data_IF_129367508042
#
_entry.id   IF_129367508042
#
_cell.length_a   1.000
_cell.length_b   1.000
_cell.length_c   1.000
_cell.angle_alpha   90.00
_cell.angle_beta   90.00
_cell.angle_gamma   90.00
#
_symmetry.space_group_name_H-M   'P 1'
#
loop_
_entity.id
_entity.type
_entity.pdbx_description
1 polymer ?
#
# COMPACT_ATOMS: atom_id res chain seq x y z
N UNK A 1 -7.89 -15.61 46.52
CA UNK A 1 -7.30 -16.11 45.42
C UNK A 1 -6.83 -15.23 44.64
N UNK A 2 -5.38 -14.90 44.59
CA UNK A 2 -4.73 -14.21 43.72
C UNK A 2 -5.14 -15.05 42.40
N UNK A 3 -5.01 -14.52 41.02
CA UNK A 3 -5.09 -15.56 39.90
C UNK A 3 -3.44 -15.41 39.69
N UNK A 4 -3.12 -16.67 39.54
CA UNK A 4 -1.75 -16.99 38.88
C UNK A 4 -1.98 -17.01 37.12
N UNK A 5 -0.78 -15.95 36.81
CA UNK A 5 -1.21 -15.91 35.17
C UNK A 5 0.42 -16.21 35.11
N UNK A 6 0.97 -17.45 33.85
CA UNK A 6 1.93 -17.80 32.96
C UNK A 6 2.62 -16.40 32.54
N UNK A 7 3.31 -15.80 32.39
CA UNK A 7 4.29 -14.84 31.69
C UNK A 7 4.13 -15.47 30.16
N UNK A 8 4.50 -14.34 29.18
CA UNK A 8 4.12 -14.11 27.60
C UNK A 8 5.02 -15.70 27.53
N UNK A 9 4.78 -16.66 26.64
CA UNK A 9 6.01 -17.24 25.86
C UNK A 9 6.33 -16.41 24.76
N UNK A 10 7.71 -16.34 24.43
CA UNK A 10 8.31 -15.69 23.71
C UNK A 10 8.36 -16.74 22.72
N UNK A 11 8.22 -16.07 21.59
CA UNK A 11 7.40 -17.24 19.85
C UNK A 11 9.17 -16.51 19.08
N UNK A 12 9.59 -16.95 18.51
CA UNK A 12 10.75 -16.23 17.01
C UNK A 12 9.63 -15.75 16.46
N UNK A 13 9.50 -14.20 15.87
CA UNK A 13 8.83 -13.58 14.63
C UNK A 13 9.27 -14.43 13.44
N UNK A 14 8.40 -14.88 12.52
CA UNK A 14 8.40 -14.80 11.15
C UNK A 14 8.58 -14.15 10.43
N UNK A 15 10.09 -14.40 9.79
CA UNK A 15 10.29 -13.61 8.83
C UNK A 15 10.20 -13.95 7.10
N UNK A 16 10.03 -14.59 6.79
CA UNK A 16 9.73 -15.41 5.23
C UNK A 16 8.26 -15.39 5.11
N UNK A 17 7.90 -14.66 3.96
CA UNK A 17 6.22 -14.47 3.50
C UNK A 17 6.35 -14.97 2.00
N UNK A 18 5.47 -15.74 1.71
CA UNK A 18 4.50 -15.68 0.18
C UNK A 18 3.01 -15.08 0.43
N UNK A 19 2.93 -14.68 -0.90
CA UNK A 19 1.41 -14.90 -1.45
C UNK A 19 0.56 -15.86 -1.60
N UNK A 20 -0.08 -16.18 -0.90
CA UNK A 20 -1.12 -17.44 -1.08
C UNK A 20 -2.56 -17.31 -1.79
N UNK A 21 -3.09 -18.21 -2.66
CA UNK A 21 -4.45 -18.34 -3.13
C UNK A 21 -4.97 -19.41 -2.85
N UNK A 22 -6.02 -19.41 -2.50
CA UNK A 22 -7.03 -20.75 -2.57
C UNK A 22 -6.89 -21.50 -4.43
N UNK A 23 -6.45 -22.62 -4.37
CA UNK A 23 -6.52 -23.54 -5.81
C UNK A 23 -7.81 -23.68 -6.27
N UNK A 24 -8.75 -23.70 -5.79
CA UNK A 24 -9.83 -23.88 -6.29
C UNK A 24 -10.57 -22.96 -6.12
N UNK A 25 -11.34 -22.33 -7.04
CA UNK A 25 -12.02 -20.86 -6.81
C UNK A 25 -13.42 -21.18 -6.13
N UNK A 26 -13.89 -20.36 -5.02
CA UNK A 26 -15.11 -20.32 -3.83
C UNK A 26 -14.27 -21.31 -2.81
N UNK A 27 -13.15 -21.83 -2.57
CA UNK A 27 -12.14 -22.39 -1.18
C UNK A 27 -11.41 -21.52 -0.46
N UNK A 28 -11.51 -20.30 -0.51
CA UNK A 28 -10.95 -18.96 0.38
C UNK A 28 -10.97 -19.08 1.28
N UNK A 29 -12.43 -19.21 2.03
CA UNK A 29 -12.89 -18.81 2.88
C UNK A 29 -12.55 -20.21 3.77
N UNK A 30 -12.33 -21.63 3.70
CA UNK A 30 -11.81 -22.81 3.74
C UNK A 30 -10.28 -22.84 3.95
N UNK A 31 -9.78 -21.95 3.31
CA UNK A 31 -8.55 -21.96 3.35
C UNK A 31 -8.06 -20.92 4.42
N UNK A 32 -8.56 -19.95 4.90
CA UNK A 32 -8.27 -19.00 5.89
C UNK A 32 -8.78 -19.43 7.18
N UNK A 33 -9.60 -20.44 7.58
CA UNK A 33 -10.13 -20.65 8.14
C UNK A 33 -9.17 -22.28 9.14
N UNK A 34 -8.87 -22.55 7.59
CA UNK A 34 -7.66 -23.51 8.12
C UNK A 34 -6.56 -23.41 8.29
N UNK A 35 -5.80 -22.18 7.88
CA UNK A 35 -4.91 -21.48 8.30
C UNK A 35 -5.29 -21.18 9.99
N UNK A 36 -6.03 -20.42 10.47
CA UNK A 36 -6.56 -19.58 11.26
C UNK A 36 -6.61 -20.81 12.56
N UNK A 37 -6.97 -21.74 12.22
CA UNK A 37 -6.98 -23.23 13.26
C UNK A 37 -5.08 -23.45 12.75
N UNK A 38 -4.79 -23.76 12.62
CA UNK A 38 -2.89 -24.07 12.39
C UNK A 38 -1.90 -22.87 12.95
N UNK A 39 -2.44 -21.56 12.57
CA UNK A 39 -1.99 -20.45 13.39
C UNK A 39 -2.31 -20.28 15.19
N UNK A 40 -3.16 -21.68 15.02
CA UNK A 40 -3.37 -21.38 16.96
C UNK A 40 -2.47 -22.77 17.74
N UNK A 41 -2.16 -23.37 16.50
CA UNK A 41 -1.42 -24.67 17.03
C UNK A 41 0.36 -24.00 17.15
N UNK A 42 0.44 -23.45 15.99
CA UNK A 42 1.67 -22.53 15.60
C UNK A 42 2.07 -21.59 15.57
N UNK A 43 2.54 -20.85 17.21
CA UNK A 43 2.43 -18.81 17.06
C UNK A 43 3.29 -18.62 15.77
N UNK A 44 4.25 -19.25 15.48
CA UNK A 44 5.12 -18.82 14.10
C UNK A 44 4.47 -18.73 12.84
N UNK A 45 3.02 -19.14 12.78
CA UNK A 45 2.56 -19.10 11.76
C UNK A 45 1.77 -17.44 11.95
N UNK A 46 1.97 -16.83 10.78
CA UNK A 46 1.00 -15.06 10.75
C UNK A 46 -0.03 -15.29 9.51
N UNK A 47 -1.09 -15.25 9.42
CA UNK A 47 -1.78 -14.77 7.89
C UNK A 47 -1.59 -13.04 8.28
N UNK A 48 -1.24 -12.14 7.00
CA UNK A 48 -1.85 -10.48 6.90
C UNK A 48 -2.45 -10.42 5.50
N UNK A 49 -3.25 -10.00 5.53
CA UNK A 49 -3.97 -8.87 4.38
C UNK A 49 -3.34 -7.57 4.01
N UNK A 50 -2.78 -7.77 2.92
CA UNK A 50 -2.10 -6.57 1.89
C UNK A 50 -3.30 -5.85 1.54
N UNK A 51 -4.19 -5.15 2.08
CA UNK A 51 -4.80 -4.21 1.42
C UNK A 51 -4.55 -3.97 0.20
N UNK A 52 -3.31 -3.01 0.10
CA UNK A 52 -2.67 -2.08 -0.85
C UNK A 52 -2.39 -2.92 -2.02
N UNK A 53 -1.85 -4.27 -2.29
CA UNK A 53 -1.53 -4.58 -3.04
C UNK A 53 -2.85 -6.00 -3.47
N UNK A 54 -3.79 -5.95 -2.12
CA UNK A 54 -4.69 -7.12 -2.65
C UNK A 54 -4.63 -8.04 -2.58
N UNK A 55 -3.82 -8.84 -1.81
CA UNK A 55 -3.44 -10.35 -1.45
C UNK A 55 -3.22 -10.25 -0.03
N UNK A 56 -3.17 -11.75 -0.06
CA UNK A 56 -3.06 -12.38 1.31
C UNK A 56 -1.83 -13.02 1.56
N UNK A 57 -0.57 -12.52 2.61
CA UNK A 57 0.53 -13.46 3.07
C UNK A 57 0.61 -14.15 3.94
N UNK A 58 1.14 -15.18 4.03
CA UNK A 58 1.21 -15.90 4.56
C UNK A 58 2.51 -16.34 5.10
N UNK A 59 3.16 -15.75 6.15
CA UNK A 59 4.33 -15.81 6.96
C UNK A 59 4.61 -16.78 7.76
N UNK A 60 6.24 -17.49 7.59
CA UNK A 60 6.51 -18.18 8.16
C UNK A 60 7.95 -17.77 8.25
N UNK A 61 8.79 -18.87 9.21
CA UNK A 61 10.60 -19.48 9.46
C UNK A 61 11.32 -19.46 8.30
N UNK A 62 10.54 -20.17 7.15
CA UNK A 62 11.78 -20.45 5.91
C UNK A 62 10.80 -20.94 5.21
N UNK A 63 10.96 -21.26 3.57
CA UNK A 63 10.24 -21.71 2.70
C UNK A 63 9.67 -22.72 3.11
N UNK A 64 10.75 -24.29 3.49
CA UNK A 64 9.96 -24.91 3.95
C UNK A 64 9.17 -24.88 4.38
N UNK A 65 9.18 -24.39 5.80
CA UNK A 65 8.22 -23.80 6.69
C UNK A 65 6.73 -23.76 5.94
N UNK A 66 6.52 -22.46 4.83
CA UNK A 66 5.61 -22.21 4.34
C UNK A 66 4.58 -23.89 3.50
N UNK A 67 6.27 -24.55 2.68
CA UNK A 67 5.56 -25.82 1.95
C UNK A 67 5.16 -26.98 3.20
N UNK A 68 5.38 -26.64 3.95
CA UNK A 68 5.19 -27.69 5.29
C UNK A 68 3.55 -27.41 5.34
N UNK A 69 3.25 -26.31 6.05
CA UNK A 69 1.97 -25.36 6.15
C UNK A 69 0.82 -25.60 5.00
N UNK A 70 1.62 -26.03 3.40
CA UNK A 70 0.75 -25.89 2.32
C UNK A 70 0.34 -27.60 2.58
N UNK A 71 1.31 -28.70 2.66
CA UNK A 71 1.08 -29.80 2.52
C UNK A 71 0.63 -30.29 3.65
N UNK A 72 0.59 -29.39 4.98
CA UNK A 72 -0.76 -30.15 6.52
C UNK A 72 -2.10 -29.75 5.52
N UNK A 73 -1.80 -28.37 4.70
CA UNK A 73 -3.52 -27.82 4.85
C UNK A 73 -3.65 -28.79 3.84
N UNK A 74 -3.16 -29.13 2.98
CA UNK A 74 -4.09 -30.45 1.66
C UNK A 74 -4.61 -31.70 2.35
N UNK A 75 -3.41 -32.53 3.83
CA UNK A 75 -3.28 -33.73 4.20
C UNK A 75 -4.80 -33.30 5.40
N UNK A 76 -4.65 -32.65 5.84
CA UNK A 76 -5.11 -32.53 7.25
C UNK A 76 -7.10 -32.02 7.63
N UNK A 77 -6.61 -30.99 6.48
CA UNK A 77 -7.87 -29.68 5.89
C UNK A 77 -8.88 -30.18 4.61
N UNK A 78 -8.02 -31.31 3.82
CA UNK A 78 -8.33 -31.44 2.86
C UNK A 78 -8.50 -29.89 1.52
N UNK A 79 -7.76 -28.90 1.70
CA UNK A 79 -8.13 -27.94 1.32
C UNK A 79 -6.89 -27.78 0.39
N UNK A 80 -6.70 -27.02 -0.84
CA UNK A 80 -5.24 -27.04 -1.43
C UNK A 80 -5.08 -25.21 -1.79
N UNK A 81 -3.99 -24.98 -1.44
CA UNK A 81 -3.32 -23.43 -1.93
C UNK A 81 -1.76 -23.51 -2.27
N UNK A 82 -1.85 -22.91 -3.13
CA UNK A 82 -0.86 -22.24 -4.28
C UNK A 82 -0.03 -21.26 -3.58
N UNK A 83 1.15 -21.42 -3.34
CA UNK A 83 2.55 -20.48 -2.83
C UNK A 83 2.77 -19.35 -3.69
N UNK A 84 3.23 -18.13 -3.77
CA UNK A 84 3.53 -17.26 -4.94
C UNK A 84 4.23 -16.35 -4.48
N UNK A 85 5.03 -15.66 -5.22
CA UNK A 85 5.96 -14.53 -5.02
C UNK A 85 5.05 -13.22 -4.91
N UNK A 86 5.01 -12.77 -3.78
CA UNK A 86 4.61 -11.63 -3.22
C UNK A 86 4.64 -10.23 -4.26
N UNK A 87 3.11 -9.48 -4.30
CA UNK A 87 3.30 -8.53 -4.72
C UNK A 87 4.21 -7.26 -3.88
N UNK A 88 5.26 -6.19 -4.47
CA UNK A 88 5.67 -5.49 -3.70
C UNK A 88 4.87 -3.94 -4.09
N UNK A 89 4.48 -3.59 -2.76
CA UNK A 89 4.51 -1.97 -2.69
C UNK A 89 5.58 -1.10 -3.32
N UNK A 90 5.22 -0.46 -4.85
CA UNK A 90 6.38 0.55 -5.23
C UNK A 90 5.67 1.52 -4.95
N UNK A 91 6.65 2.23 -4.71
CA UNK A 91 6.58 4.08 -4.52
C UNK A 91 7.21 4.51 -5.86
N UNK A 92 6.48 6.03 -6.34
CA UNK A 92 7.14 6.71 -7.32
C UNK A 92 7.75 7.86 -6.04
N UNK A 93 8.61 8.43 -6.77
CA UNK A 93 9.66 10.24 -6.09
C UNK A 93 10.25 10.43 -7.11
N UNK A 94 10.46 12.13 -7.23
CA UNK A 94 11.75 12.68 -7.88
C UNK A 94 12.36 13.23 -6.85
N UNK A 95 13.76 13.21 -7.87
CA UNK A 95 14.76 13.64 -7.46
C UNK A 95 15.91 14.79 -7.58
N UNK A 96 15.17 15.27 -8.34
CA UNK A 96 15.35 16.47 -9.10
C UNK A 96 13.91 17.49 -8.68
N UNK A 97 14.72 18.79 -8.30
CA UNK A 97 13.52 20.23 -8.24
C UNK A 97 13.10 20.54 -9.95
N UNK A 98 11.81 20.67 -10.22
CA UNK A 98 11.52 21.19 -11.43
C UNK A 98 10.37 21.95 -11.33
N UNK A 99 10.43 23.26 -12.34
CA UNK A 99 9.35 24.04 -12.58
C UNK A 99 8.56 23.85 -13.40
N UNK A 100 7.17 24.01 -13.52
CA UNK A 100 6.21 23.70 -14.27
C UNK A 100 5.37 25.10 -14.36
N UNK A 101 5.30 25.27 -15.70
CA UNK A 101 4.06 26.16 -16.14
C UNK A 101 3.12 25.34 -16.87
N UNK A 102 2.11 25.30 -16.06
CA UNK A 102 0.85 24.29 -16.41
C UNK A 102 -0.41 25.38 -16.86
N UNK A 103 -0.92 24.46 -17.97
CA UNK A 103 -2.07 25.78 -18.39
C UNK A 103 -3.09 24.63 -19.32
N UNK A 104 -4.78 24.73 -18.29
CA UNK A 104 -5.69 23.92 -18.80
C UNK A 104 -6.33 24.63 -19.43
N UNK A 105 -7.38 24.59 -20.81
CA UNK A 105 -7.68 25.18 -21.62
C UNK A 105 -8.99 24.30 -22.29
N UNK A 106 -10.20 24.71 -21.42
CA UNK A 106 -11.40 23.53 -22.52
C UNK A 106 -12.32 24.16 -22.72
N UNK A 107 -12.99 23.77 -23.86
CA UNK A 107 -14.25 24.98 -24.11
C UNK A 107 -15.09 24.10 -25.74
N UNK A 108 -15.66 23.43 -25.02
CA UNK A 108 -16.66 23.22 -25.93
C UNK A 108 -17.88 23.00 -25.84
N UNK A 109 -18.17 24.40 -26.00
CA UNK A 109 -19.47 25.41 -26.19
C UNK A 109 -19.96 25.51 -24.88
N UNK A 110 -20.69 26.66 -24.60
CA UNK A 110 -20.89 27.68 -23.60
C UNK A 110 -20.05 28.20 -22.78
N UNK A 111 -19.89 27.62 -21.34
CA UNK A 111 -19.27 28.23 -20.37
C UNK A 111 -17.48 27.03 -20.60
N UNK A 112 -16.57 28.03 -21.08
CA UNK A 112 -15.40 27.28 -20.57
C UNK A 112 -14.62 27.06 -19.50
N UNK A 113 -13.59 25.99 -19.12
CA UNK A 113 -12.91 25.86 -18.16
C UNK A 113 -11.46 26.56 -18.32
N UNK A 114 -10.97 26.77 -17.52
CA UNK A 114 -9.78 27.61 -17.57
C UNK A 114 -8.86 27.27 -15.85
N UNK A 115 -8.20 27.15 -16.34
CA UNK A 115 -6.74 27.10 -15.10
C UNK A 115 -5.61 27.09 -15.59
N UNK A 116 -4.99 28.18 -14.37
CA UNK A 116 -3.52 28.05 -14.90
C UNK A 116 -2.16 28.61 -13.90
N UNK A 117 -1.57 28.09 -13.69
CA UNK A 117 -0.53 27.75 -12.14
C UNK A 117 1.19 27.30 -12.50
N UNK A 118 1.53 28.29 -11.88
CA UNK A 118 3.15 27.65 -11.83
C UNK A 118 3.63 27.16 -10.74
N UNK A 119 4.18 25.69 -10.77
CA UNK A 119 4.26 24.91 -9.74
C UNK A 119 5.89 24.84 -9.59
N UNK A 120 6.66 24.94 -8.66
CA UNK A 120 7.72 24.04 -8.23
C UNK A 120 7.86 23.08 -7.52
N UNK A 121 7.83 21.65 -8.34
CA UNK A 121 7.96 20.55 -7.18
C UNK A 121 9.71 20.51 -7.39
N UNK A 122 9.54 19.92 -5.78
CA UNK A 122 11.24 19.31 -5.19
C UNK A 122 10.79 18.33 -4.11
N UNK A 123 12.52 17.02 -3.89
CA UNK A 123 12.09 15.99 -3.49
C UNK A 123 12.11 17.19 -1.90
N UNK A 124 11.27 16.18 -0.81
CA UNK A 124 11.29 16.61 0.48
C UNK A 124 12.18 16.13 1.65
N UNK A 125 13.26 14.90 0.59
CA UNK A 125 14.03 13.94 1.40
C UNK A 125 13.22 13.19 2.38
N UNK A 126 11.88 13.26 3.07
CA UNK A 126 11.11 12.21 4.00
C UNK A 126 10.07 11.53 2.74
N UNK A 127 10.61 9.75 2.60
CA UNK A 127 9.34 9.17 1.96
C UNK A 127 8.37 8.43 2.47
N UNK A 128 8.19 8.70 3.71
CA UNK A 128 6.64 8.08 4.25
C UNK A 128 5.60 9.40 4.42
N UNK A 129 6.31 10.86 4.11
CA UNK A 129 5.10 11.91 3.83
C UNK A 129 4.87 11.67 2.31
N UNK A 130 3.60 11.65 1.80
CA UNK A 130 3.37 11.95 0.59
C UNK A 130 3.79 12.45 -0.65
N UNK A 131 3.29 14.08 0.10
CA UNK A 131 3.23 15.15 -0.11
C UNK A 131 3.02 16.17 0.63
N UNK A 132 3.92 17.37 0.78
CA UNK A 132 4.30 18.87 1.41
C UNK A 132 3.57 19.82 0.44
N UNK A 133 2.24 20.76 0.89
CA UNK A 133 1.76 21.85 0.05
C UNK A 133 2.18 22.89 0.14
N UNK A 134 3.07 23.92 -0.13
CA UNK A 134 3.34 25.34 0.49
C UNK A 134 2.95 26.43 -1.16
N UNK A 135 2.43 27.63 -0.38
CA UNK A 135 2.31 28.72 -1.24
C UNK A 135 3.50 29.82 -1.35
N UNK A 136 4.11 30.09 -2.22
CA UNK A 136 5.19 31.43 -2.63
C UNK A 136 4.17 32.28 -3.36
N UNK A 137 3.16 32.90 -3.15
CA UNK A 137 2.63 33.18 -4.32
C UNK A 137 2.79 35.15 -3.77
N UNK A 138 3.38 35.64 -4.83
CA UNK A 138 3.73 37.22 -4.14
C UNK A 138 2.92 37.82 -4.91
N UNK A 139 2.49 39.33 -4.61
CA UNK A 139 1.41 40.22 -5.39
C UNK A 139 0.55 40.04 -5.57
N UNK A 140 -0.75 38.61 -4.99
CA UNK A 140 -1.94 38.09 -5.08
C UNK A 140 -2.18 37.80 -6.62
N UNK A 141 -1.28 37.33 -7.46
CA UNK A 141 -0.88 36.87 -8.73
C UNK A 141 -2.53 35.29 -8.85
N UNK A 142 -2.23 34.65 -7.76
CA UNK A 142 -3.46 33.75 -7.57
C UNK A 142 -3.97 33.91 -5.82
N UNK A 143 -4.94 34.01 -6.21
CA UNK A 143 -6.50 34.46 -5.27
C UNK A 143 -6.71 33.56 -4.02
N UNK A 144 -6.11 33.99 -3.03
CA UNK A 144 -6.28 32.27 -1.85
C UNK A 144 -7.85 31.78 -1.89
N UNK A 145 -8.47 31.75 -2.16
CA UNK A 145 -9.87 30.60 -2.29
C UNK A 145 -9.22 29.97 -3.83
N UNK A 146 -8.59 29.59 -3.99
CA UNK A 146 -7.83 28.71 -5.31
C UNK A 146 -6.95 27.98 -4.54
N UNK A 147 -6.55 27.99 -3.72
CA UNK A 147 -5.05 27.06 -3.25
C UNK A 147 -5.87 25.89 -2.46
N UNK A 148 -7.17 25.81 -1.66
CA UNK A 148 -7.78 24.14 -2.04
C UNK A 148 -7.72 23.43 -2.70
N UNK A 149 -7.57 23.88 -4.15
CA UNK A 149 -8.52 23.67 -5.24
C UNK A 149 -7.07 22.79 -5.98
N UNK A 150 -5.89 23.45 -5.75
CA UNK A 150 -4.73 23.43 -6.09
C UNK A 150 -4.04 22.44 -5.63
N UNK A 151 -4.27 22.21 -4.12
CA UNK A 151 -4.05 20.73 -3.34
C UNK A 151 -4.46 19.80 -3.54
N UNK A 152 -6.13 19.83 -3.52
CA UNK A 152 -6.76 18.87 -4.03
C UNK A 152 -6.77 18.07 -5.28
N UNK A 153 -6.04 19.20 -6.46
CA UNK A 153 -5.17 18.41 -7.76
C UNK A 153 -4.14 17.94 -7.47
N UNK A 154 -3.07 18.17 -6.45
CA UNK A 154 -1.78 17.02 -6.52
C UNK A 154 -2.24 16.37 -5.20
N UNK A 155 -3.11 16.23 -4.66
CA UNK A 155 -3.69 15.06 -3.22
C UNK A 155 -4.60 13.73 -4.32
N UNK A 156 -5.13 14.17 -5.33
CA UNK A 156 -5.25 13.72 -6.54
C UNK A 156 -4.41 12.97 -7.34
N UNK A 157 -3.69 13.69 -7.56
CA UNK A 157 -2.28 12.81 -8.55
C UNK A 157 -1.13 12.51 -7.66
N UNK A 158 -1.21 12.20 -6.59
CA UNK A 158 0.12 11.48 -5.78
C UNK A 158 -0.51 9.93 -5.77
N UNK A 159 -1.97 9.68 -5.50
CA UNK A 159 -2.95 8.55 -5.49
C UNK A 159 -2.08 7.58 -6.60
N UNK A 160 -1.66 8.11 -7.75
CA UNK A 160 -1.16 7.42 -9.39
C UNK A 160 -0.47 8.11 -9.82
N UNK A 161 0.60 7.60 -9.56
CA UNK A 161 1.80 8.10 -10.30
C UNK A 161 2.21 7.75 -11.92
N UNK A 162 2.84 8.84 -12.79
CA UNK A 162 3.22 8.84 -14.24
C UNK A 162 3.95 7.84 -14.32
N UNK A 163 4.65 7.30 -13.62
CA UNK A 163 5.73 6.38 -14.26
C UNK A 163 5.11 5.20 -14.71
N UNK A 164 4.60 4.21 -13.42
CA UNK A 164 3.80 3.15 -13.40
C UNK A 164 2.80 3.05 -12.78
N UNK A 165 2.00 4.10 -12.74
CA UNK A 165 0.63 4.06 -11.77
C UNK A 165 0.97 3.80 -9.76
N UNK A 166 2.38 4.06 -9.39
CA UNK A 166 1.96 3.63 -8.18
C UNK A 166 2.54 5.21 -7.14
N UNK A 167 1.62 5.24 -6.04
CA UNK A 167 1.51 6.18 -5.61
C UNK A 167 2.82 6.74 -5.47
N UNK A 168 3.38 8.47 -5.28
CA UNK A 168 3.97 9.10 -5.03
C UNK A 168 4.28 9.79 -3.57
N UNK A 169 5.65 9.57 -3.52
CA UNK A 169 5.99 10.21 -2.14
C UNK A 169 6.87 11.13 -2.39
N UNK A 170 7.34 11.85 -0.83
CA UNK A 170 8.41 12.64 -0.62
C UNK A 170 8.56 13.62 -1.42
N UNK A 171 7.28 14.60 -2.23
CA UNK A 171 7.37 15.55 -3.02
C UNK A 171 6.96 17.09 -2.20
N UNK A 172 7.56 17.64 -2.17
CA UNK A 172 7.19 19.50 -1.58
C UNK A 172 6.69 19.83 -3.15
N UNK A 173 5.30 20.90 -2.92
CA UNK A 173 4.69 21.17 -4.16
C UNK A 173 4.70 22.78 -3.70
#
# INVERSE_FOLDING_TARGET
ANPIAYGKIEVSTPYTYKRYRAKLKGEEDKVAQALAKMAQEDLTIKVVNDGENRQTLLYGMGDQHLDIIASQLLTKYKVDMTLEKPKVAFRETIRKSSDVDSKYKKQSGGHGQYGHVKMRFSPLGDLEVPYEFSQEVVGGAVPKNYFPAVEKGIQESVVKGPLAGYPVVGVKA
#
